data_IF_513979258153
#
_entry.id   IF_513979258153
#
_cell.length_a   1.000
_cell.length_b   1.000
_cell.length_c   1.000
_cell.angle_alpha   90.00
_cell.angle_beta   90.00
_cell.angle_gamma   90.00
#
_symmetry.space_group_name_H-M   'P 1'
#
loop_
_entity.id
_entity.type
_entity.pdbx_description
1 polymer ?
#
# COMPACT_ATOMS: atom_id res chain seq x y z
N UNK A 1 -7.77 -12.89 23.88
CA UNK A 1 -8.24 -12.54 22.60
C UNK A 1 -7.04 -12.00 21.83
N UNK A 2 -7.34 -12.46 20.74
CA UNK A 2 -6.31 -12.47 19.83
C UNK A 2 -5.32 -11.06 19.31
N UNK A 3 -4.31 -10.77 19.50
CA UNK A 3 -4.12 -9.43 18.69
C UNK A 3 -3.92 -9.27 17.44
N UNK A 4 -3.97 -7.42 17.31
CA UNK A 4 -4.48 -7.07 15.78
C UNK A 4 -3.47 -7.39 14.37
N UNK A 5 -2.00 -7.76 15.42
CA UNK A 5 -1.20 -8.18 14.61
C UNK A 5 -1.05 -9.97 13.99
N UNK A 6 -1.67 -10.45 15.59
CA UNK A 6 -1.71 -11.99 15.15
C UNK A 6 -2.96 -12.39 13.82
N UNK A 7 -3.75 -11.66 13.92
CA UNK A 7 -5.21 -12.22 12.93
C UNK A 7 -4.67 -11.24 11.74
N UNK A 8 -4.53 -9.68 11.63
CA UNK A 8 -4.59 -9.18 10.39
C UNK A 8 -3.07 -8.90 9.70
N UNK A 9 -2.07 -9.18 10.38
CA UNK A 9 -0.42 -9.40 9.89
C UNK A 9 -0.24 -10.55 9.32
N UNK A 10 0.20 -11.33 10.48
CA UNK A 10 0.91 -12.57 10.60
C UNK A 10 1.11 -13.37 9.46
N UNK A 11 -0.39 -13.84 9.10
CA UNK A 11 -1.02 -15.14 7.90
C UNK A 11 -0.15 -14.47 6.47
N UNK A 12 -0.53 -12.76 6.87
CA UNK A 12 -0.74 -12.54 4.98
C UNK A 12 0.52 -11.52 4.65
N UNK A 13 1.63 -10.97 5.71
CA UNK A 13 2.11 -9.98 5.07
C UNK A 13 3.49 -10.30 4.14
N UNK A 14 3.87 -11.77 4.28
CA UNK A 14 4.33 -11.97 3.11
C UNK A 14 4.20 -12.22 1.66
N UNK A 15 2.75 -12.66 1.64
CA UNK A 15 2.18 -12.76 0.07
C UNK A 15 1.98 -10.79 -0.15
N UNK A 16 1.56 -10.45 0.59
CA UNK A 16 1.27 -9.09 0.83
C UNK A 16 2.48 -7.90 0.77
N UNK A 17 3.90 -8.01 0.68
CA UNK A 17 5.07 -7.20 1.08
C UNK A 17 5.68 -6.73 -0.43
N UNK A 18 6.30 -5.71 -0.85
CA UNK A 18 6.79 -5.00 -2.49
C UNK A 18 5.60 -5.53 -2.82
N UNK A 19 6.34 -6.27 -4.38
CA UNK A 19 5.25 -6.76 -5.56
C UNK A 19 4.72 -7.93 -5.28
N UNK A 20 4.98 -8.74 -3.96
CA UNK A 20 4.32 -9.86 -4.20
C UNK A 20 3.01 -10.43 -4.38
N UNK A 21 2.15 -9.69 -4.21
CA UNK A 21 1.00 -9.72 -4.09
C UNK A 21 0.44 -9.58 -5.39
N UNK A 22 0.85 -9.61 -6.52
CA UNK A 22 0.65 -10.05 -7.87
C UNK A 22 0.61 -11.17 -8.29
N UNK A 23 1.86 -11.97 -7.47
CA UNK A 23 1.76 -13.61 -7.66
C UNK A 23 1.09 -14.29 -6.61
N UNK A 24 0.68 -13.72 -5.44
CA UNK A 24 1.00 -14.74 -3.87
C UNK A 24 -0.56 -14.69 -3.39
N UNK A 25 -0.98 -13.45 -3.90
CA UNK A 25 -2.50 -13.03 -2.88
C UNK A 25 -3.15 -14.18 -3.50
N UNK A 26 -3.30 -14.61 -4.45
CA UNK A 26 -4.43 -15.46 -4.78
C UNK A 26 -4.77 -16.34 -4.03
N UNK A 27 -3.41 -17.46 -3.16
CA UNK A 27 -3.13 -18.32 -2.24
C UNK A 27 -3.89 -18.00 -0.68
N UNK A 28 -3.87 -17.16 -0.36
CA UNK A 28 -4.89 -16.82 0.37
C UNK A 28 -5.90 -15.38 0.44
N UNK A 29 -6.80 -15.53 -0.47
CA UNK A 29 -7.78 -14.27 -1.12
C UNK A 29 -8.88 -14.60 -0.26
N UNK A 30 -9.42 -15.41 0.10
CA UNK A 30 -10.85 -15.85 0.54
C UNK A 30 -10.47 -15.83 2.39
N UNK A 31 -9.71 -15.68 2.39
CA UNK A 31 -9.07 -15.82 4.00
C UNK A 31 -8.60 -13.99 4.27
N UNK A 32 -7.67 -13.52 3.38
CA UNK A 32 -7.41 -11.83 3.55
C UNK A 32 -9.01 -11.24 3.57
N UNK A 33 -9.72 -11.87 2.32
CA UNK A 33 -10.77 -11.03 2.61
C UNK A 33 -11.93 -11.33 3.57
N UNK A 34 -12.02 -12.77 4.04
CA UNK A 34 -12.79 -12.42 5.43
C UNK A 34 -12.23 -12.43 6.93
N UNK A 35 -11.00 -12.04 6.66
CA UNK A 35 -10.91 -11.99 8.27
C UNK A 35 -10.17 -9.63 7.83
N UNK A 36 -10.02 -9.52 6.79
CA UNK A 36 -10.27 -8.20 6.71
C UNK A 36 -10.55 -7.67 6.58
N UNK A 37 -12.37 -8.07 6.24
CA UNK A 37 -13.61 -7.42 6.75
C UNK A 37 -14.04 -7.11 7.94
N UNK A 38 -13.04 -7.77 9.39
CA UNK A 38 -13.03 -7.79 10.92
C UNK A 38 -11.87 -6.27 11.06
N UNK A 39 -11.91 -6.02 9.87
CA UNK A 39 -10.42 -4.72 10.33
C UNK A 39 -11.59 -3.70 10.70
N UNK A 40 -10.95 -2.57 11.93
CA UNK A 40 -11.63 -1.35 11.94
C UNK A 40 -10.55 -0.17 11.93
N UNK A 41 -11.39 1.12 11.37
CA UNK A 41 -10.38 2.42 11.17
C UNK A 41 -9.70 2.13 12.18
N UNK A 42 -9.95 1.88 13.30
CA UNK A 42 -8.68 1.77 14.60
C UNK A 42 -7.47 0.57 14.32
N UNK A 43 -7.98 -0.18 13.73
CA UNK A 43 -6.64 -1.38 13.83
C UNK A 43 -5.82 -1.21 12.40
N UNK A 44 -6.57 -0.23 11.17
CA UNK A 44 -5.65 0.04 10.26
C UNK A 44 -4.61 1.44 10.64
N UNK A 45 -5.09 2.38 11.36
CA UNK A 45 -4.48 3.47 12.15
C UNK A 45 -3.31 2.62 12.97
N UNK A 46 -3.35 1.38 13.82
CA UNK A 46 -2.86 1.64 14.65
C UNK A 46 -1.42 0.60 13.56
N UNK A 47 -1.60 -0.28 12.91
CA UNK A 47 -0.97 -1.08 11.53
C UNK A 47 -0.23 0.51 10.83
N UNK A 48 -0.92 1.24 10.24
CA UNK A 48 0.04 2.37 9.48
C UNK A 48 1.19 3.06 10.61
N UNK A 49 0.77 2.94 11.84
CA UNK A 49 2.05 3.59 12.54
C UNK A 49 2.45 2.93 13.44
N UNK A 50 2.62 1.59 13.36
CA UNK A 50 3.46 0.64 14.23
C UNK A 50 5.21 0.74 13.58
N UNK A 51 5.26 1.61 13.02
CA UNK A 51 7.15 1.92 12.73
C UNK A 51 7.64 0.33 12.24
N UNK A 52 7.18 -0.43 12.46
CA UNK A 52 7.52 -2.18 11.68
C UNK A 52 6.94 -2.25 10.80
N UNK A 53 7.64 -3.02 9.56
CA UNK A 53 7.22 -3.18 8.06
C UNK A 53 6.42 -4.19 8.10
N UNK A 54 5.94 -4.73 8.95
CA UNK A 54 5.17 -5.86 8.82
C UNK A 54 3.77 -5.56 8.49
N UNK A 55 3.43 -5.14 9.60
CA UNK A 55 2.06 -3.79 10.02
C UNK A 55 2.09 -3.17 8.84
N UNK A 56 2.74 -2.14 8.77
CA UNK A 56 2.30 -1.11 7.92
C UNK A 56 1.99 -1.70 6.60
N UNK A 57 2.52 -2.65 5.96
CA UNK A 57 2.49 -3.16 4.43
C UNK A 57 0.48 -3.71 4.72
N UNK A 58 0.05 -4.44 5.86
CA UNK A 58 -1.25 -4.76 5.75
C UNK A 58 -2.11 -3.62 6.25
N UNK A 59 -1.46 -2.38 6.82
CA UNK A 59 -2.22 -1.73 7.33
C UNK A 59 -2.42 -0.56 5.37
N UNK A 60 -1.72 -0.84 5.19
CA UNK A 60 -1.88 0.24 3.41
C UNK A 60 -2.88 -1.32 3.11
N UNK A 61 -2.43 -2.28 2.41
CA UNK A 61 -3.57 -3.06 2.02
C UNK A 61 -5.19 -3.05 2.69
N UNK A 62 -4.96 -2.70 4.01
CA UNK A 62 -6.61 -2.89 4.52
C UNK A 62 -6.88 -1.44 4.37
N UNK A 63 -6.10 -0.36 3.91
CA UNK A 63 -6.76 0.97 4.14
C UNK A 63 -7.65 0.93 2.78
N UNK A 64 -7.33 0.31 1.84
CA UNK A 64 -8.04 0.86 0.68
C UNK A 64 -9.47 0.64 0.61
N UNK A 65 -10.01 -0.27 1.65
CA UNK A 65 -11.60 -0.50 2.36
C UNK A 65 -12.25 0.63 2.77
N UNK A 66 -11.45 1.76 2.94
CA UNK A 66 -11.82 2.87 3.92
C UNK A 66 -11.80 4.26 3.06
N UNK A 67 -12.88 5.38 3.53
CA UNK A 67 -12.39 6.50 2.38
C UNK A 67 -11.45 7.34 2.98
N UNK A 68 -11.23 8.38 2.19
CA UNK A 68 -10.07 9.82 2.51
C UNK A 68 -10.25 10.51 3.99
N UNK A 69 -11.84 10.22 4.19
CA UNK A 69 -12.16 11.51 5.34
C UNK A 69 -11.69 10.25 6.81
N UNK A 70 -11.67 8.89 6.64
CA UNK A 70 -11.19 7.98 7.97
C UNK A 70 -9.90 7.48 7.59
N UNK A 71 -9.37 7.61 6.58
CA UNK A 71 -7.63 7.07 7.43
C UNK A 71 -6.74 8.21 6.54
N UNK A 72 -7.03 9.42 5.27
CA UNK A 72 -6.23 10.42 4.85
C UNK A 72 -5.17 10.63 5.27
N UNK A 73 -5.32 11.31 6.76
CA UNK A 73 -4.27 11.43 7.38
C UNK A 73 -3.65 10.67 7.92
N UNK A 74 -4.12 9.29 8.44
CA UNK A 74 -2.67 8.59 8.86
C UNK A 74 -2.19 7.81 7.88
N UNK A 75 -3.21 7.54 6.17
CA UNK A 75 -2.05 7.13 5.30
C UNK A 75 -1.18 7.66 4.43
N UNK A 76 -1.57 8.90 4.54
CA UNK A 76 -0.59 10.45 4.19
C UNK A 76 0.90 10.47 5.16
N UNK A 77 0.76 10.25 6.15
CA UNK A 77 1.56 9.94 6.83
C UNK A 77 2.73 9.20 6.85
N UNK A 78 1.85 7.94 6.75
CA UNK A 78 2.41 6.86 6.33
C UNK A 78 3.38 6.84 5.56
N UNK A 79 2.71 7.39 4.25
CA UNK A 79 3.43 7.33 2.47
C UNK A 79 4.57 8.31 3.00
N UNK A 80 4.65 9.56 3.95
CA UNK A 80 5.69 10.05 4.14
C UNK A 80 6.98 9.71 4.96
N UNK A 81 6.92 8.74 5.03
CA UNK A 81 7.84 7.64 6.21
C UNK A 81 7.78 6.54 5.65
N UNK A 82 7.70 6.10 4.34
CA UNK A 82 8.54 4.54 3.60
C UNK A 82 9.88 5.21 3.35
N UNK A 83 10.10 3.51 4.24
CA UNK A 83 11.86 3.26 4.75
C UNK A 83 12.36 1.94 3.18
N UNK A 84 11.43 1.88 2.66
CA UNK A 84 12.41 0.68 2.15
C UNK A 84 11.26 -0.30 0.85
N UNK A 85 11.62 -1.40 -0.08
CA UNK A 85 11.01 -1.77 -1.36
C UNK A 85 9.98 -2.75 -0.84
N UNK A 86 10.19 -2.86 0.95
CA UNK A 86 8.56 -3.89 1.30
C UNK A 86 7.18 -3.33 1.54
N UNK A 87 7.45 -1.89 2.27
CA UNK A 87 6.49 -1.29 2.41
C UNK A 87 6.30 -0.04 0.88
N UNK A 88 6.62 0.52 0.40
CA UNK A 88 7.43 1.30 -0.72
C UNK A 88 6.07 0.91 -1.76
N UNK A 89 5.91 -0.07 -2.86
CA UNK A 89 4.78 -0.67 -3.59
C UNK A 89 3.04 -0.47 -2.90
N UNK A 90 3.02 -1.31 -1.59
CA UNK A 90 1.81 -1.27 -1.29
C UNK A 90 1.20 0.24 -0.69
N UNK A 91 2.40 1.02 -0.20
CA UNK A 91 1.86 2.50 0.25
C UNK A 91 1.46 3.14 -0.89
N UNK A 92 2.15 3.23 -2.02
CA UNK A 92 2.12 3.94 -2.93
C UNK A 92 1.11 3.90 -3.81
N UNK A 93 0.63 2.18 -3.57
CA UNK A 93 -0.73 1.97 -4.32
C UNK A 93 -2.07 2.31 -3.84
N UNK A 94 -2.16 2.02 -2.42
CA UNK A 94 -3.22 2.41 -1.14
C UNK A 94 -3.43 3.86 -1.06
N UNK A 95 -2.22 5.23 -1.62
CA UNK A 95 -2.25 6.54 -1.40
C UNK A 95 -3.18 6.63 -2.68
N UNK A 96 -2.56 5.89 -3.99
CA UNK A 96 -2.92 6.19 -5.33
C UNK A 96 -4.65 5.95 -5.48
N UNK A 97 -4.95 4.92 -4.79
CA UNK A 97 -6.48 4.66 -4.54
C UNK A 97 -7.47 5.01 -3.86
N UNK A 98 -6.93 5.58 -2.68
CA UNK A 98 -7.54 6.30 -1.24
C UNK A 98 -7.12 7.84 -1.46
N UNK A 99 -6.15 8.70 -2.03
CA UNK A 99 -5.78 9.97 -1.86
C UNK A 99 -6.04 10.42 -3.34
N UNK A 100 -5.60 9.71 -4.10
CA UNK A 100 -5.16 10.41 -5.29
C UNK A 100 -4.38 11.25 -5.83
N UNK A 101 -4.72 12.22 -6.20
CA UNK A 101 -3.79 13.67 -6.08
C UNK A 101 -3.16 14.08 -5.04
N UNK A 102 -3.94 14.17 -3.57
CA UNK A 102 -3.11 14.64 -2.60
C UNK A 102 -1.85 13.23 -1.74
N UNK A 103 -1.57 12.81 -2.73
CA UNK A 103 -0.34 11.62 -2.15
C UNK A 103 0.80 12.31 -3.10
N UNK A 104 0.54 12.92 -4.13
CA UNK A 104 1.47 13.44 -5.46
C UNK A 104 3.04 13.95 -4.73
N UNK A 105 2.87 15.10 -4.06
CA UNK A 105 3.69 15.49 -3.10
C UNK A 105 4.59 14.33 -2.06
N UNK A 106 3.92 13.81 -1.50
CA UNK A 106 4.74 12.96 -0.51
C UNK A 106 5.11 11.99 -1.45
N UNK A 107 4.63 10.91 -2.44
CA UNK A 107 5.30 10.42 -3.23
C UNK A 107 6.02 10.99 -3.90
N UNK A 108 6.10 11.94 -4.74
CA UNK A 108 7.69 13.00 -5.76
C UNK A 108 8.55 12.87 -4.66
N UNK A 109 8.39 13.36 -3.18
CA UNK A 109 9.71 13.33 -2.14
C UNK A 109 9.96 12.60 -1.48
N UNK A 110 9.57 11.34 -1.64
CA UNK A 110 9.90 9.51 -1.49
C UNK A 110 10.55 9.51 -2.78
N UNK A 111 10.35 9.75 -4.17
CA UNK A 111 10.98 9.44 -5.12
C UNK A 111 12.48 10.36 -5.30
N UNK A 112 12.05 11.56 -4.93
CA UNK A 112 13.29 12.15 -4.80
C UNK A 112 14.26 11.54 -4.04
N UNK A 113 14.07 11.45 -3.15
CA UNK A 113 15.27 10.70 -1.60
C UNK A 113 15.84 9.40 -2.37
N UNK A 114 14.89 8.66 -2.57
CA UNK A 114 14.73 6.88 -3.21
C UNK A 114 16.26 7.29 -4.47
N UNK A 115 15.63 8.20 -5.39
CA UNK A 115 17.22 8.84 -6.33
C UNK A 115 18.18 8.10 -5.65
N UNK A 116 18.69 8.77 -5.28
CA UNK A 116 20.15 8.99 -4.80
C UNK A 116 20.47 8.05 -3.04
N UNK A 117 19.26 7.33 -2.84
CA UNK A 117 19.76 6.31 -1.29
C UNK A 117 19.16 5.26 -1.95
N UNK A 118 19.79 3.91 -1.84
CA UNK A 118 19.89 2.60 -2.73
C UNK A 118 19.45 1.87 -1.23
N UNK A 119 18.85 2.15 -0.37
CA UNK A 119 18.56 1.62 0.95
C UNK A 119 16.89 1.74 0.70
N UNK A 120 16.31 2.66 0.37
CA UNK A 120 14.92 3.16 0.23
C UNK A 120 14.55 1.76 -1.38
N UNK A 121 14.93 2.20 -2.27
CA UNK A 121 13.94 1.51 -3.22
C UNK A 121 13.62 1.92 -3.88
N UNK A 122 12.72 1.11 -4.75
CA UNK A 122 11.72 1.15 -5.77
C UNK A 122 11.43 2.56 -6.37
N UNK A 123 12.48 2.98 -6.59
CA UNK A 123 12.01 4.95 -6.89
C UNK A 123 11.32 4.81 -8.08
N UNK A 124 11.81 3.93 -9.01
CA UNK A 124 10.93 3.35 -10.55
C UNK A 124 9.39 3.38 -10.54
N UNK A 125 9.15 2.36 -9.49
CA UNK A 125 7.63 2.14 -9.32
C UNK A 125 7.02 3.20 -8.77
N UNK A 126 7.50 3.83 -7.37
CA UNK A 126 6.75 5.37 -6.95
C UNK A 126 6.66 6.14 -7.85
N UNK A 127 7.46 6.41 -9.08
CA UNK A 127 8.02 7.10 -10.09
C UNK A 127 6.26 7.02 -11.02
N UNK A 128 6.43 5.46 -10.87
CA UNK A 128 5.05 4.85 -12.03
C UNK A 128 4.13 5.44 -11.63
N UNK A 129 3.89 5.64 -9.95
CA UNK A 129 2.28 6.04 -9.28
C UNK A 129 2.25 7.74 -9.49
N UNK A 130 3.45 7.99 -9.52
CA UNK A 130 3.24 9.75 -9.89
C UNK A 130 3.17 10.24 -10.98
N UNK A 131 3.39 9.34 -11.96
CA UNK A 131 3.01 9.55 -13.37
C UNK A 131 1.83 8.88 -13.73
N UNK A 132 0.89 8.33 -12.91
CA UNK A 132 -0.16 7.95 -13.26
C UNK A 132 -1.09 8.71 -12.21
N UNK A 133 -0.79 9.29 -11.03
CA UNK A 133 -1.71 10.79 -10.94
C UNK A 133 -1.49 11.94 -11.51
N UNK A 134 -0.75 12.07 -12.53
CA UNK A 134 -0.54 12.71 -13.18
C UNK A 134 0.57 13.61 -13.26
N UNK A 135 1.46 13.26 -12.41
CA UNK A 135 2.95 14.45 -12.25
C UNK A 135 3.76 13.92 -13.32
N UNK A 136 4.79 14.54 -12.50
CA UNK A 136 6.19 14.14 -13.32
C UNK A 136 7.30 13.89 -12.22
N UNK A 137 7.44 12.74 -12.47
CA UNK A 137 8.33 11.80 -11.09
C UNK A 137 10.07 12.62 -11.45
N UNK A 138 10.89 12.93 -10.22
CA UNK A 138 12.25 13.10 -10.45
C UNK A 138 13.12 12.05 -11.52
N UNK A 139 12.47 10.56 -11.26
CA UNK A 139 13.33 9.41 -12.45
C UNK A 139 12.25 9.22 -13.25
N UNK A 140 12.51 8.71 -14.21
CA UNK A 140 11.92 8.31 -15.10
C UNK A 140 10.80 6.80 -14.64
N UNK A 141 9.85 6.55 -14.73
CA UNK A 141 9.72 5.22 -14.86
C UNK A 141 10.02 4.28 -15.79
N UNK A 142 10.16 3.16 -15.23
CA UNK A 142 10.49 1.80 -16.14
C UNK A 142 9.13 1.29 -16.87
N UNK A 143 9.74 0.25 -17.68
CA UNK A 143 8.24 -0.03 -18.59
C UNK A 143 7.75 -1.52 -17.40
N UNK A 144 8.84 -2.04 -16.79
CA UNK A 144 8.65 -3.05 -15.85
C UNK A 144 7.74 -2.54 -14.89
N UNK A 145 7.66 -1.44 -14.54
CA UNK A 145 7.45 -1.23 -12.73
C UNK A 145 5.77 -1.05 -13.21
N UNK A 146 5.83 0.08 -14.54
CA UNK A 146 4.47 0.39 -15.13
C UNK A 146 3.99 -0.79 -15.08
N UNK A 147 3.67 -2.23 -15.82
CA UNK A 147 3.04 -3.33 -15.82
C UNK A 147 2.94 -3.94 -14.19
N UNK A 148 3.78 -3.59 -13.68
CA UNK A 148 3.80 -3.86 -12.24
C UNK A 148 2.64 -2.74 -11.35
N UNK A 149 2.68 -1.57 -11.63
CA UNK A 149 1.55 -1.17 -11.01
C UNK A 149 0.11 -1.27 -11.39
N UNK A 150 0.39 -1.51 -13.14
CA UNK A 150 -1.05 -1.92 -12.94
C UNK A 150 -1.42 -3.45 -12.27
N UNK A 151 -0.86 -4.56 -12.22
CA UNK A 151 -0.83 -5.40 -11.46
C UNK A 151 -1.50 -5.33 -10.50
N UNK A 152 -0.87 -4.36 -9.61
CA UNK A 152 -0.66 -4.02 -8.05
C UNK A 152 -2.49 -2.94 -7.68
N UNK A 153 -2.60 -2.21 -8.94
CA UNK A 153 -3.74 -1.42 -8.75
C UNK A 153 -4.97 -2.42 -8.85
N UNK A 154 -4.56 -3.59 -10.15
CA UNK A 154 -5.75 -4.65 -10.14
C UNK A 154 -6.09 -5.24 -8.58
N UNK A 155 -4.68 -5.93 -8.05
CA UNK A 155 -5.11 -6.62 -6.79
C UNK A 155 -5.84 -5.77 -5.78
N UNK A 156 -5.43 -4.00 -5.66
CA UNK A 156 -6.15 -3.19 -4.77
C UNK A 156 -7.43 -2.88 -4.75
N UNK A 157 -7.60 -2.76 -5.77
CA UNK A 157 -9.35 -2.80 -6.72
C UNK A 157 -10.11 -4.12 -6.37
N UNK A 158 -9.58 -5.26 -6.60
CA UNK A 158 -10.06 -6.34 -6.31
C UNK A 158 -10.48 -6.54 -4.40
N UNK A 159 -9.21 -6.57 -3.76
CA UNK A 159 -9.31 -6.32 -2.32
C UNK A 159 -10.30 -5.74 -1.60
N UNK A 160 -10.50 -3.78 -2.26
CA UNK A 160 -11.36 -2.77 -1.97
C UNK A 160 -13.24 -3.01 -2.24
N UNK A 161 -13.48 -3.48 -3.24
CA UNK A 161 -14.37 -3.78 -3.62
C UNK A 161 -14.93 -5.33 -2.70
N UNK A 162 -13.97 -6.28 -2.30
CA UNK A 162 -14.46 -7.58 -1.49
C UNK A 162 -14.39 -7.09 -0.05
N UNK A 163 -13.77 -5.91 0.51
CA UNK A 163 -13.84 -5.55 1.59
C UNK A 163 -15.28 -4.65 1.90
N UNK A 164 -15.42 -4.04 0.62
CA UNK A 164 -16.75 -3.25 0.85
C UNK A 164 -18.01 -3.37 0.44
N UNK A 165 -18.12 -4.77 -0.26
CA UNK A 165 -19.19 -5.47 -0.04
C UNK A 165 -20.24 -5.64 0.49
N UNK A 166 -21.31 -5.55 0.67
CA UNK A 166 -22.30 -5.49 2.16
C UNK A 166 -22.32 -7.05 1.52
N UNK A 167 -22.70 -7.93 2.47
CA UNK A 167 -23.22 -9.10 2.90
C UNK A 167 -24.31 -9.84 2.74
#
# INVERSE_FOLDING_TARGET
MESVEQRLVTPFYLAMMGLNATEHAGDQWDDLVRVGRTATVTDVKQLLAAGAWRPVVMGAWLSVAFTPQDLGPDLLLAVTRIQGSFTAPPLSVAAYLVLGADAGTALTNYVFRARDDERLGSATFVAAVVEALGGQPAVPPREEDRVDLAGMIGVAWRLRTALTATS
#
